data_IF_529723167949
#
_entry.id   IF_529723167949
#
_cell.length_a   1.000
_cell.length_b   1.000
_cell.length_c   1.000
_cell.angle_alpha   90.00
_cell.angle_beta   90.00
_cell.angle_gamma   90.00
#
_symmetry.space_group_name_H-M   'P 1'
#
loop_
_entity.id
_entity.type
_entity.pdbx_description
1 polymer ?
#
# COMPACT_ATOMS: atom_id res chain seq x y z
N UNK A 1 3.16 13.36 10.42
CA UNK A 1 2.16 14.49 9.07
C UNK A 1 3.24 15.40 9.12
N UNK A 2 3.43 16.25 9.41
CA UNK A 2 4.27 17.45 8.70
C UNK A 2 5.55 17.55 7.80
N UNK A 3 6.02 16.22 8.39
CA UNK A 3 7.29 15.60 6.98
C UNK A 3 6.50 15.53 5.82
N UNK A 4 5.58 14.41 5.83
CA UNK A 4 4.69 13.73 4.73
C UNK A 4 4.13 15.13 4.00
N UNK A 5 3.65 15.83 4.65
CA UNK A 5 3.00 17.19 3.46
C UNK A 5 4.69 18.08 2.62
N UNK A 6 5.19 18.01 3.62
CA UNK A 6 6.59 19.24 2.94
C UNK A 6 7.47 18.49 2.32
N UNK A 7 7.05 17.00 1.66
CA UNK A 7 8.28 16.11 1.61
C UNK A 7 7.04 15.17 0.34
N UNK A 8 5.47 15.67 0.20
CA UNK A 8 4.81 14.59 -1.10
C UNK A 8 5.59 14.16 -2.08
N UNK A 9 5.98 15.58 -2.50
CA UNK A 9 6.68 15.18 -4.32
C UNK A 9 7.80 14.33 -4.29
N UNK A 10 8.54 14.72 -3.19
CA UNK A 10 10.01 13.83 -2.96
C UNK A 10 9.47 12.20 -2.50
N UNK A 11 8.96 12.04 -1.92
CA UNK A 11 8.39 10.94 -1.27
C UNK A 11 7.92 9.95 -2.43
N UNK A 12 6.91 10.69 -3.37
CA UNK A 12 6.39 10.02 -4.77
C UNK A 12 7.24 9.86 -5.40
N UNK A 13 8.79 10.71 -5.99
CA UNK A 13 9.49 10.56 -6.32
C UNK A 13 10.59 9.43 -6.69
N UNK A 14 10.86 9.39 -4.72
CA UNK A 14 12.15 8.67 -4.90
C UNK A 14 11.12 7.06 -4.29
N UNK A 15 9.93 6.47 -4.07
CA UNK A 15 9.75 5.62 -3.80
C UNK A 15 9.32 5.03 -5.31
N UNK A 16 9.28 5.87 -6.09
CA UNK A 16 8.89 5.65 -7.68
C UNK A 16 9.97 4.49 -8.45
N UNK A 17 10.93 4.68 -8.15
CA UNK A 17 11.92 3.89 -7.90
C UNK A 17 12.13 2.38 -8.01
N UNK A 18 11.40 1.59 -7.07
CA UNK A 18 11.24 0.60 -6.32
C UNK A 18 10.08 -0.20 -7.70
N UNK A 19 10.35 -1.52 -7.90
CA UNK A 19 9.60 -2.79 -8.22
C UNK A 19 8.49 -2.85 -7.95
N UNK A 20 8.11 -2.65 -6.27
CA UNK A 20 7.08 -2.60 -5.54
C UNK A 20 7.07 -2.16 -4.48
N UNK A 21 5.69 -1.41 -3.86
CA UNK A 21 6.19 -0.17 -3.03
C UNK A 21 4.85 -0.53 -1.75
N UNK A 22 5.56 -1.48 -0.56
CA UNK A 22 4.33 -1.44 0.41
C UNK A 22 4.14 -0.22 0.91
N UNK A 23 3.06 0.43 1.56
CA UNK A 23 3.23 1.78 2.46
C UNK A 23 2.15 1.37 3.38
N UNK A 24 2.68 1.47 4.56
CA UNK A 24 2.03 1.77 6.04
C UNK A 24 1.45 3.02 6.63
N UNK A 25 0.52 3.03 7.71
CA UNK A 25 -0.08 4.06 7.95
C UNK A 25 1.05 5.12 8.31
N UNK A 26 0.49 6.74 8.50
CA UNK A 26 1.76 7.52 9.03
C UNK A 26 1.53 7.73 10.37
N UNK A 27 3.15 7.34 10.64
CA UNK A 27 3.26 7.44 11.92
C UNK A 27 3.25 8.66 12.82
N UNK A 28 2.00 9.47 13.45
CA UNK A 28 2.25 10.60 13.72
C UNK A 28 2.81 11.49 14.42
N UNK A 29 4.27 10.74 14.98
CA UNK A 29 4.75 11.09 16.34
C UNK A 29 4.15 12.00 17.04
N UNK A 30 3.36 12.00 17.49
CA UNK A 30 2.37 13.07 18.78
C UNK A 30 2.07 14.22 17.73
N UNK A 31 1.75 14.54 16.40
CA UNK A 31 1.24 15.37 15.38
C UNK A 31 -0.39 15.40 15.35
N UNK A 32 -0.90 16.43 15.41
CA UNK A 32 -2.37 16.25 14.93
C UNK A 32 -2.41 15.94 13.19
N UNK A 33 -3.35 14.99 12.64
CA UNK A 33 -3.38 14.68 11.74
C UNK A 33 -3.54 16.02 10.61
N UNK A 34 -3.07 16.09 9.33
CA UNK A 34 -3.82 16.76 8.54
C UNK A 34 -4.59 16.87 7.63
N UNK A 35 -5.42 17.43 7.29
CA UNK A 35 -6.37 17.09 6.24
C UNK A 35 -5.61 17.13 4.92
N UNK A 36 -6.38 15.93 3.67
CA UNK A 36 -5.42 15.71 2.59
C UNK A 36 -4.51 14.87 2.76
N UNK A 37 -3.73 14.61 4.01
CA UNK A 37 -2.25 14.15 4.47
C UNK A 37 -2.63 12.96 4.86
N UNK A 38 -2.91 11.87 3.92
CA UNK A 38 -2.84 10.45 4.63
C UNK A 38 -2.07 9.84 3.66
N UNK A 39 -1.95 8.23 4.12
CA UNK A 39 -1.07 7.08 3.26
C UNK A 39 -2.13 7.29 1.58
N UNK A 40 -3.10 7.08 2.09
CA UNK A 40 -3.48 6.89 0.68
C UNK A 40 -3.67 8.25 -0.40
N UNK A 41 -3.41 9.37 -0.14
CA UNK A 41 -2.90 10.31 -0.85
C UNK A 41 -1.30 10.20 -1.44
N UNK A 42 -0.48 9.72 -0.63
CA UNK A 42 0.75 9.78 -0.65
C UNK A 42 0.89 8.06 -1.93
N UNK A 43 0.30 7.29 -1.83
CA UNK A 43 -0.30 6.58 -2.15
C UNK A 43 -0.68 6.66 -4.14
N UNK A 44 -1.20 7.24 -3.95
CA UNK A 44 -1.59 7.69 -4.94
C UNK A 44 -1.24 9.31 -5.56
N UNK A 45 -0.41 9.73 -5.13
CA UNK A 45 0.97 10.41 -5.90
C UNK A 45 2.23 9.56 -6.21
N UNK A 46 2.68 8.39 -5.65
CA UNK A 46 3.46 7.17 -6.15
C UNK A 46 3.16 6.79 -7.61
N UNK A 47 1.91 6.64 -7.43
CA UNK A 47 0.97 6.05 -8.42
C UNK A 47 0.78 7.08 -9.83
N UNK A 48 0.88 8.02 -9.54
CA UNK A 48 1.14 9.25 -10.73
C UNK A 48 2.69 9.66 -10.84
N UNK A 49 3.51 8.93 -10.10
CA UNK A 49 4.84 8.99 -10.43
C UNK A 49 5.41 7.72 -11.17
N UNK A 50 5.03 6.87 -11.06
CA UNK A 50 4.77 5.45 -11.47
C UNK A 50 3.85 4.92 -12.27
N UNK A 51 3.80 4.19 -13.03
CA UNK A 51 3.07 2.92 -13.27
C UNK A 51 2.95 1.52 -12.70
N UNK A 52 4.28 1.69 -11.46
CA UNK A 52 4.62 0.53 -10.48
C UNK A 52 2.98 -0.12 -9.60
N UNK A 53 3.20 -1.61 -9.18
CA UNK A 53 2.33 -1.53 -8.02
C UNK A 53 2.64 -0.84 -7.14
N UNK A 54 1.86 -0.29 -6.21
CA UNK A 54 1.47 0.47 -4.84
C UNK A 54 0.65 0.03 -3.78
N UNK A 55 0.85 -0.96 -2.84
CA UNK A 55 0.48 -1.38 -2.03
C UNK A 55 0.35 -0.79 -0.55
N UNK A 56 -1.27 -0.53 -0.06
CA UNK A 56 -1.52 -0.15 1.11
C UNK A 56 -2.04 -0.85 2.11
N UNK A 57 -1.01 -0.83 3.31
CA UNK A 57 -1.64 -2.20 4.19
C UNK A 57 -0.92 -0.80 5.68
N UNK A 58 -2.58 -0.62 5.88
CA UNK A 58 -2.55 0.49 7.24
C UNK A 58 -2.02 -0.10 8.56
N UNK A 59 -2.21 -1.38 8.73
CA UNK A 59 -1.74 -1.86 10.20
C UNK A 59 -0.50 -2.69 10.09
N UNK A 60 0.25 -2.38 10.55
CA UNK A 60 1.95 -2.63 10.90
C UNK A 60 2.12 -4.17 11.09
N UNK A 61 1.00 -4.60 11.65
CA UNK A 61 1.06 -6.24 11.91
C UNK A 61 0.76 -7.03 10.55
N UNK A 62 -0.22 -6.65 9.53
CA UNK A 62 -0.46 -7.21 8.12
C UNK A 62 0.58 -6.84 6.99
N UNK A 63 1.83 -5.78 7.45
CA UNK A 63 2.86 -6.05 6.64
C UNK A 63 3.71 -7.31 6.28
N UNK A 64 4.41 -8.17 7.41
CA UNK A 64 5.13 -9.11 7.13
C UNK A 64 4.35 -10.02 5.99
N UNK A 65 2.86 -10.21 6.16
CA UNK A 65 1.95 -11.50 5.32
C UNK A 65 1.68 -10.78 4.34
N UNK A 66 1.44 -9.39 3.78
CA UNK A 66 1.64 -8.45 2.38
C UNK A 66 2.91 -8.74 1.83
N UNK A 67 4.14 -8.63 2.27
CA UNK A 67 5.15 -8.76 2.06
C UNK A 67 5.27 -9.81 1.52
N UNK A 68 5.72 -11.35 2.17
CA UNK A 68 5.71 -12.81 1.98
C UNK A 68 4.95 -13.17 0.86
N UNK A 69 3.85 -12.65 0.58
CA UNK A 69 2.57 -12.71 -0.60
C UNK A 69 3.07 -12.02 -1.89
N UNK A 70 3.98 -11.17 -1.47
CA UNK A 70 4.64 -10.03 -2.89
C UNK A 70 6.35 -11.15 -3.49
N UNK A 71 6.79 -11.20 -2.59
CA UNK A 71 8.50 -11.18 -2.54
C UNK A 71 8.21 -12.55 -3.58
N UNK A 72 9.09 -12.60 -4.53
CA UNK A 72 9.83 -13.83 -5.25
C UNK A 72 11.50 -14.44 -4.83
N UNK A 73 12.00 -15.28 -5.43
CA UNK A 73 13.28 -15.74 -4.81
C UNK A 73 14.08 -14.56 -5.63
N UNK A 74 14.99 -14.22 -5.48
CA UNK A 74 16.03 -13.10 -5.87
C UNK A 74 15.57 -11.48 -5.53
N UNK A 75 14.25 -11.08 -4.84
CA UNK A 75 14.07 -10.08 -4.03
C UNK A 75 14.91 -9.49 -3.23
N UNK A 76 15.37 -7.90 -3.26
CA UNK A 76 15.67 -7.52 -2.31
C UNK A 76 14.36 -6.82 -1.97
N UNK A 77 14.22 -7.19 -0.62
CA UNK A 77 13.47 -6.49 0.43
C UNK A 77 14.23 -4.92 1.24
N UNK A 78 13.51 -4.17 1.26
CA UNK A 78 14.00 -2.47 2.09
C UNK A 78 13.22 -2.72 2.62
N UNK A 79 13.20 -2.50 3.94
CA UNK A 79 12.23 -1.74 5.30
C UNK A 79 13.05 -0.16 5.25
N UNK A 80 12.12 0.80 5.13
CA UNK A 80 12.04 2.11 5.13
C UNK A 80 11.30 3.03 6.02
N UNK A 81 11.55 3.64 7.51
CA UNK A 81 11.52 4.27 8.19
C UNK A 81 11.60 4.55 9.49
N UNK A 82 11.30 4.90 10.41
CA UNK A 82 11.75 4.71 12.00
C UNK A 82 10.61 4.72 12.61
N UNK A 83 10.80 3.72 14.30
CA UNK A 83 10.75 3.63 15.32
C UNK A 83 9.97 1.93 14.94
N UNK A 84 8.88 1.94 14.98
CA UNK A 84 7.74 0.66 15.16
C UNK A 84 8.39 -0.31 13.85
N UNK A 85 9.07 0.33 12.78
CA UNK A 85 9.27 -0.32 11.62
C UNK A 85 9.84 -0.98 11.57
N UNK A 86 11.09 -0.98 12.69
CA UNK A 86 12.35 -1.47 12.97
C UNK A 86 12.52 -3.15 12.98
N UNK A 87 11.00 -3.42 14.13
CA UNK A 87 10.46 -4.73 13.77
C UNK A 87 10.21 -5.47 13.04
N UNK A 88 9.88 -4.95 11.73
CA UNK A 88 9.56 -5.63 10.41
C UNK A 88 10.41 -6.67 9.69
N UNK A 89 12.18 -6.04 9.54
CA UNK A 89 12.56 -7.42 8.98
C UNK A 89 12.41 -8.80 9.63
N UNK A 90 12.66 -8.86 10.84
CA UNK A 90 12.88 -10.47 11.63
C UNK A 90 11.47 -10.63 11.44
N UNK A 91 10.26 -9.98 11.90
CA UNK A 91 9.09 -10.77 11.24
C UNK A 91 8.33 -10.97 9.28
N UNK A 92 8.61 -10.35 8.81
CA UNK A 92 8.87 -10.45 7.29
C UNK A 92 10.00 -11.99 7.08
N UNK A 93 11.31 -12.09 7.87
CA UNK A 93 11.81 -13.10 7.60
C UNK A 93 11.21 -14.31 8.17
N UNK A 94 10.11 -14.25 9.02
CA UNK A 94 9.56 -15.46 9.71
C UNK A 94 8.57 -15.88 8.93
N UNK A 95 7.76 -14.76 8.36
CA UNK A 95 6.63 -15.16 7.02
C UNK A 95 6.75 -15.74 6.32
N UNK A 96 8.15 -15.69 5.59
CA UNK A 96 8.70 -15.88 4.63
C UNK A 96 8.58 -17.35 4.56
N UNK A 97 9.69 -17.59 5.71
CA UNK A 97 9.80 -19.20 6.38
C UNK A 97 8.69 -20.04 6.38
N UNK A 98 7.25 -19.49 6.82
CA UNK A 98 6.18 -20.48 6.94
C UNK A 98 5.56 -20.56 5.89
N UNK A 99 5.81 -18.97 4.48
CA UNK A 99 5.22 -19.43 3.48
C UNK A 99 5.64 -20.03 2.21
N UNK A 100 6.99 -20.87 1.91
CA UNK A 100 7.24 -21.73 1.33
C UNK A 100 6.54 -21.94 -0.23
N UNK A 101 6.34 -20.86 -1.26
CA UNK A 101 6.39 -20.79 -2.23
C UNK A 101 5.40 -21.77 -3.28
N UNK A 102 4.50 -22.67 -2.60
CA UNK A 102 4.06 -23.89 -3.25
C UNK A 102 2.46 -23.27 -3.77
N UNK A 103 2.01 -21.69 -3.76
CA UNK A 103 0.29 -21.56 -3.74
C UNK A 103 0.48 -20.30 -4.69
N UNK A 104 0.86 -20.51 -5.59
CA UNK A 104 0.92 -19.54 -6.88
C UNK A 104 0.14 -19.62 -8.44
N UNK A 105 -0.48 -20.59 -8.64
CA UNK A 105 -1.31 -21.26 -9.32
C UNK A 105 -3.16 -20.44 -9.17
N UNK A 106 -3.08 -19.77 -9.94
CA UNK A 106 -4.18 -19.01 -9.44
C UNK A 106 -4.95 -18.09 -8.94
N UNK A 107 -4.46 -17.08 -8.37
CA UNK A 107 -5.60 -16.18 -7.85
C UNK A 107 -5.42 -14.70 -8.54
N UNK A 108 -6.09 -13.92 -10.00
CA UNK A 108 -5.86 -12.70 -10.06
C UNK A 108 -7.13 -12.07 -8.66
N UNK A 109 -6.51 -11.23 -8.01
CA UNK A 109 -6.98 -9.97 -7.33
C UNK A 109 -7.90 -8.85 -8.50
N UNK A 110 -9.25 -9.74 -8.31
CA UNK A 110 -10.43 -8.43 -9.23
C UNK A 110 -10.37 -7.52 -8.40
N UNK A 111 -10.15 -6.14 -8.35
CA UNK A 111 -10.31 -5.10 -7.69
C UNK A 111 -11.63 -4.33 -8.93
N UNK A 112 -12.80 -4.43 -8.64
CA UNK A 112 -14.18 -4.06 -9.66
C UNK A 112 -15.31 -3.86 -8.98
N UNK A 113 -14.90 -2.31 -8.27
CA UNK A 113 -16.30 -1.71 -7.48
C UNK A 113 -16.88 -0.94 -8.88
N UNK A 114 -17.64 -1.77 -9.55
CA UNK A 114 -17.62 -0.89 -10.47
C UNK A 114 -19.86 -0.02 -9.49
N UNK A 115 -19.76 1.06 -9.80
CA UNK A 115 -20.36 1.68 -9.18
C UNK A 115 -21.48 1.91 -10.52
N UNK A 116 -23.00 1.47 -10.93
CA UNK A 116 -23.92 2.09 -12.14
C UNK A 116 -24.50 3.16 -11.74
N UNK A 117 -24.18 4.22 -12.12
CA UNK A 117 -25.32 5.24 -11.99
C UNK A 117 -26.00 5.73 -13.28
N UNK A 118 -27.15 4.36 -13.03
CA UNK A 118 -28.89 5.22 -13.57
C UNK A 118 -29.47 3.99 -13.39
N UNK A 119 -30.32 4.77 -12.76
CA UNK A 119 -32.17 4.07 -12.90
C UNK A 119 -33.19 5.54 -12.54
N UNK A 120 -33.24 5.68 -14.68
CA UNK A 120 -34.57 6.21 -14.78
C UNK A 120 -35.71 5.94 -13.85
N UNK A 121 -36.04 8.19 -14.63
CA UNK A 121 -37.08 8.57 -14.56
C UNK A 121 -38.05 7.80 -15.48
N UNK A 122 -39.50 7.60 -15.70
CA UNK A 122 -40.91 7.70 -16.59
C UNK A 122 -41.51 6.00 -15.69
N UNK A 123 -42.78 6.86 -15.13
CA UNK A 123 -43.93 7.18 -15.93
C UNK A 123 -44.59 6.18 -16.66
N UNK A 124 -45.83 5.32 -15.66
CA UNK A 124 -46.85 5.31 -16.95
C UNK A 124 -47.98 4.65 -15.67
N UNK A 125 -49.18 4.75 -16.23
CA UNK A 125 -51.06 4.97 -15.55
C UNK A 125 -51.00 3.27 -15.98
N UNK A 126 -51.89 2.87 -15.24
CA UNK A 126 -53.03 1.96 -14.65
C UNK A 126 -54.28 1.80 -13.51
#
# INVERSE_FOLDING_TARGET
>A
YTRTRDLMREFATTLSAADEVVLTDIYSAGEPQIAGITIDALADAVRGASRKPVHVVKALDDVPRAVARLARPNDLVITLGAGSIGALPDRILAALREEPSSVRSGKKLEAGGEADPSAEASGESG
#
